data_IF_292248390108
#
_entry.id   IF_292248390108
#
_cell.length_a   1.000
_cell.length_b   1.000
_cell.length_c   1.000
_cell.angle_alpha   90.00
_cell.angle_beta   90.00
_cell.angle_gamma   90.00
#
_symmetry.space_group_name_H-M   'P 1'
#
loop_
_entity.id
_entity.type
_entity.pdbx_description
1 polymer ?
#
# COMPACT_ATOMS: atom_id res chain seq x y z
N UNK A 1 9.22 3.27 20.25
CA UNK A 1 7.91 2.27 19.69
C UNK A 1 8.01 1.14 19.04
N UNK A 2 7.42 0.30 19.35
CA UNK A 2 7.55 -1.09 18.59
C UNK A 2 6.35 -1.52 17.02
N UNK A 3 6.72 -1.48 16.68
CA UNK A 3 5.73 -1.12 15.15
C UNK A 3 6.09 -2.58 14.48
N UNK A 4 4.95 -3.68 14.77
CA UNK A 4 4.93 -5.12 13.62
C UNK A 4 4.47 -4.57 11.99
N UNK A 5 4.90 -5.09 11.34
CA UNK A 5 4.35 -4.81 9.96
C UNK A 5 3.92 -6.56 9.79
N UNK A 6 2.68 -6.66 9.41
CA UNK A 6 2.37 -7.75 9.19
C UNK A 6 1.97 -8.15 8.44
N UNK A 7 2.44 -8.82 7.13
CA UNK A 7 2.39 -9.16 5.61
C UNK A 7 1.19 -10.44 5.27
N UNK A 8 0.68 -10.60 5.11
CA UNK A 8 -0.53 -11.52 4.40
C UNK A 8 -0.41 -11.57 3.40
N UNK A 9 -0.26 -12.27 2.58
CA UNK A 9 -0.21 -12.67 0.84
C UNK A 9 0.93 -11.27 0.73
N UNK A 10 0.31 -10.77 -0.52
CA UNK A 10 1.44 -9.80 -1.03
C UNK A 10 0.08 -8.96 -2.19
N UNK A 11 0.82 -7.58 -1.97
CA UNK A 11 0.19 -6.59 -2.59
C UNK A 11 1.65 -5.17 -3.28
N UNK A 12 0.96 -4.61 -4.32
CA UNK A 12 2.54 -3.67 -4.43
C UNK A 12 2.65 -2.73 -3.18
N UNK A 13 2.21 -2.63 -2.61
CA UNK A 13 2.29 -1.84 -1.35
C UNK A 13 2.91 -2.28 -0.23
N UNK A 14 3.20 -3.84 -0.41
CA UNK A 14 3.79 -4.53 1.22
C UNK A 14 5.06 -4.49 0.86
N UNK A 15 5.86 -4.97 -0.24
CA UNK A 15 7.18 -5.08 -0.20
C UNK A 15 8.28 -4.37 0.73
N UNK A 16 8.24 -3.83 0.56
CA UNK A 16 8.52 -2.83 1.08
C UNK A 16 8.93 -1.65 2.15
N UNK A 17 7.18 -2.17 2.69
CA UNK A 17 6.49 -1.34 4.06
C UNK A 17 7.30 -1.22 5.33
N UNK A 18 7.99 -2.05 5.76
CA UNK A 18 8.97 -1.91 6.76
C UNK A 18 9.99 -1.10 6.94
N UNK A 19 10.62 -1.16 5.58
CA UNK A 19 11.84 -0.46 5.97
C UNK A 19 11.69 0.81 5.11
N UNK A 20 10.85 1.41 4.47
CA UNK A 20 10.39 2.77 3.77
C UNK A 20 9.73 3.52 4.94
N UNK A 21 9.72 3.20 6.15
CA UNK A 21 9.29 4.05 7.32
C UNK A 21 10.46 4.82 8.23
N UNK A 22 12.06 3.69 7.93
CA UNK A 22 13.19 3.62 8.46
C UNK A 22 14.00 3.83 7.38
N UNK A 23 14.22 4.47 6.17
CA UNK A 23 14.57 4.50 5.18
C UNK A 23 16.51 3.85 4.94
N UNK A 24 16.99 4.43 6.39
CA UNK A 24 18.05 4.43 6.50
C UNK A 24 18.67 3.52 7.56
N UNK A 25 17.85 3.06 8.35
CA UNK A 25 17.83 2.62 9.58
C UNK A 25 18.67 3.35 10.82
N UNK A 26 18.35 4.72 10.51
CA UNK A 26 18.94 5.72 11.64
C UNK A 26 17.79 5.95 12.80
N UNK A 27 16.74 6.04 12.26
CA UNK A 27 15.83 6.29 13.29
C UNK A 27 15.58 5.62 14.39
N UNK A 28 15.90 6.29 15.53
CA UNK A 28 15.91 5.73 16.90
C UNK A 28 14.91 6.06 17.87
N UNK A 29 13.58 6.32 17.47
CA UNK A 29 12.49 6.52 17.86
C UNK A 29 11.26 5.04 17.80
N UNK A 30 11.73 4.06 16.92
CA UNK A 30 11.14 3.11 16.39
C UNK A 30 11.90 1.65 16.61
N UNK A 31 11.09 1.04 16.47
CA UNK A 31 11.86 -0.60 16.46
C UNK A 31 10.88 -1.12 15.55
N UNK A 32 10.87 -1.80 14.24
CA UNK A 32 10.27 -2.01 13.37
C UNK A 32 10.44 -3.56 12.90
N UNK A 33 9.79 -4.70 13.36
CA UNK A 33 9.75 -5.94 13.00
C UNK A 33 8.76 -6.23 11.62
N UNK A 34 9.30 -6.72 10.52
CA UNK A 34 7.87 -7.95 9.53
C UNK A 34 8.37 -9.16 10.30
N UNK A 35 6.63 -9.34 10.11
CA UNK A 35 6.19 -10.88 9.99
C UNK A 35 4.73 -11.29 9.05
N UNK A 36 5.50 -12.57 8.20
CA UNK A 36 4.55 -12.39 7.08
C UNK A 36 4.37 -14.12 6.69
N UNK A 37 3.40 -14.34 6.22
CA UNK A 37 2.76 -16.02 5.60
C UNK A 37 3.38 -16.45 4.49
N UNK A 38 4.23 -14.90 4.15
CA UNK A 38 4.40 -15.49 2.64
C UNK A 38 3.40 -15.11 1.59
N UNK A 39 2.90 -16.00 0.52
CA UNK A 39 2.33 -15.55 -0.09
C UNK A 39 0.71 -16.03 -0.27
N UNK A 40 0.44 -16.73 1.58
CA UNK A 40 -0.70 -17.34 1.83
C UNK A 40 -1.90 -16.33 2.76
N UNK A 41 -2.93 -16.13 2.34
CA UNK A 41 -3.83 -15.96 2.99
C UNK A 41 -4.42 -16.73 3.85
N UNK A 42 -5.02 -18.26 3.93
CA UNK A 42 -5.26 -19.04 4.54
C UNK A 42 -5.33 -18.73 5.84
N UNK A 43 -6.28 -18.69 6.48
CA UNK A 43 -7.01 -19.14 8.10
C UNK A 43 -5.74 -19.33 9.35
N UNK A 44 -5.05 -20.61 8.73
CA UNK A 44 -3.99 -21.20 9.75
C UNK A 44 -2.56 -20.17 9.26
N UNK A 45 -2.09 -19.91 8.37
CA UNK A 45 -1.09 -19.35 7.99
C UNK A 45 -1.05 -17.84 8.45
N UNK A 46 -2.32 -17.66 8.67
CA UNK A 46 -2.47 -15.73 9.32
C UNK A 46 -2.66 -15.82 10.47
N UNK A 47 -3.10 -16.80 11.53
CA UNK A 47 -3.54 -17.37 12.83
C UNK A 47 -1.56 -17.51 13.35
N UNK A 48 -1.14 -18.10 12.86
CA UNK A 48 0.25 -18.36 13.33
C UNK A 48 0.94 -17.60 13.07
N UNK A 49 1.04 -16.16 12.17
CA UNK A 49 2.13 -15.62 12.03
C UNK A 49 1.23 -14.39 13.25
N UNK A 50 -0.03 -14.12 13.28
CA UNK A 50 -0.71 -13.24 13.98
C UNK A 50 -0.27 -12.83 15.97
N UNK A 51 0.29 -15.13 16.28
CA UNK A 51 0.46 -15.50 17.20
C UNK A 51 1.31 -15.04 18.09
N UNK A 52 2.68 -15.06 16.51
CA UNK A 52 4.00 -14.57 16.60
C UNK A 52 4.03 -13.46 16.85
N UNK A 53 3.35 -12.13 16.24
CA UNK A 53 2.50 -10.78 16.27
C UNK A 53 2.11 -10.28 17.87
N UNK A 54 1.60 -11.32 18.08
CA UNK A 54 0.67 -10.65 19.95
C UNK A 54 2.02 -10.91 20.96
N UNK A 55 2.71 -12.14 20.63
CA UNK A 55 3.75 -12.05 20.89
C UNK A 55 4.97 -11.22 21.15
N UNK A 56 4.89 -10.76 20.53
CA UNK A 56 6.19 -9.05 20.34
C UNK A 56 5.40 -8.50 20.99
N UNK A 57 4.76 -7.87 21.35
CA UNK A 57 3.71 -6.98 21.71
C UNK A 57 4.26 -5.93 21.20
N UNK A 58 3.38 -5.40 19.82
CA UNK A 58 3.50 -4.48 18.96
C UNK A 58 2.76 -3.07 20.10
N UNK A 59 3.18 -1.90 19.74
CA UNK A 59 2.96 -0.89 20.49
C UNK A 59 1.70 -0.40 18.78
N UNK A 60 2.10 -0.54 17.95
CA UNK A 60 1.05 -0.12 16.59
C UNK A 60 1.41 -1.28 15.91
N UNK A 61 0.64 -1.89 14.81
CA UNK A 61 0.31 -2.73 13.67
C UNK A 61 0.10 -2.18 12.38
N UNK A 62 0.72 -2.19 11.28
CA UNK A 62 0.43 -2.25 10.18
C UNK A 62 0.03 -3.47 9.37
N UNK A 63 -1.15 -3.89 9.40
CA UNK A 63 -1.68 -5.03 8.48
C UNK A 63 -1.90 -5.06 7.21
N UNK A 64 -0.86 -5.81 6.24
CA UNK A 64 -1.33 -5.57 4.67
C UNK A 64 -1.40 -7.02 4.32
N UNK A 65 -2.85 -6.82 3.71
CA UNK A 65 -3.29 -7.74 2.60
C UNK A 65 -3.84 -7.40 1.47
N UNK A 66 -4.28 -8.16 -0.18
CA UNK A 66 -5.09 -8.44 -0.49
C UNK A 66 -6.18 -8.52 0.13
N UNK A 67 -6.88 -7.92 -0.55
CA UNK A 67 -8.27 -7.82 -0.11
C UNK A 67 -9.07 -7.84 1.24
N UNK A 68 -8.86 -7.45 2.15
CA UNK A 68 -8.96 -7.51 4.00
C UNK A 68 -10.36 -7.65 4.25
N UNK A 69 -11.11 -8.77 3.00
CA UNK A 69 -12.33 -8.89 3.45
C UNK A 69 -11.99 -10.88 3.48
N UNK A 70 -10.63 -11.35 3.38
CA UNK A 70 -10.39 -12.48 3.40
C UNK A 70 -10.78 -12.94 4.93
N UNK A 71 -10.79 -14.43 5.08
CA UNK A 71 -10.73 -15.24 6.10
C UNK A 71 -9.66 -15.09 7.28
N UNK A 72 -8.85 -15.45 6.18
CA UNK A 72 -7.29 -14.90 7.37
C UNK A 72 -7.13 -13.49 7.70
N UNK A 73 -6.86 -12.80 6.67
CA UNK A 73 -6.40 -11.15 7.13
C UNK A 73 -7.87 -11.04 8.25
N UNK A 74 -9.07 -11.18 8.16
CA UNK A 74 -10.35 -10.74 8.59
C UNK A 74 -9.92 -11.31 10.43
N UNK A 75 -9.54 -12.77 10.65
CA UNK A 75 -9.48 -13.15 11.76
C UNK A 75 -7.80 -12.64 12.26
N UNK A 76 -7.22 -12.14 11.80
CA UNK A 76 -5.81 -11.87 11.58
C UNK A 76 -6.65 -9.89 12.52
N UNK A 77 -6.75 -9.23 11.70
CA UNK A 77 -7.43 -8.10 12.38
C UNK A 77 -8.40 -8.47 13.61
N UNK A 78 -9.12 -9.23 13.82
CA UNK A 78 -10.29 -9.37 15.28
C UNK A 78 -9.04 -9.74 16.52
N UNK A 79 -8.14 -10.65 16.09
CA UNK A 79 -7.19 -11.28 16.88
C UNK A 79 -6.32 -9.75 17.79
N UNK A 80 -6.11 -9.10 16.81
CA UNK A 80 -5.04 -7.97 16.91
C UNK A 80 -6.09 -6.70 18.03
N UNK A 81 -7.52 -6.55 17.79
CA UNK A 81 -7.97 -5.46 18.19
C UNK A 81 -8.77 -6.41 19.02
N UNK A 82 -9.32 -7.29 19.83
CA UNK A 82 -8.72 -8.16 21.02
C UNK A 82 -8.14 -8.00 21.86
N UNK A 83 -6.76 -7.83 21.72
CA UNK A 83 -5.57 -7.43 22.17
C UNK A 83 -5.54 -5.86 22.28
N UNK A 84 -6.28 -4.98 22.14
CA UNK A 84 -6.45 -3.75 22.27
C UNK A 84 -5.08 -3.18 21.78
N UNK A 85 -4.44 -3.61 20.59
CA UNK A 85 -3.25 -2.79 19.55
C UNK A 85 -3.96 -2.38 18.61
N UNK A 86 -3.27 -0.95 18.59
CA UNK A 86 -3.71 -0.13 17.59
C UNK A 86 -3.51 -0.85 15.92
N UNK A 87 -4.69 -0.23 15.34
CA UNK A 87 -3.96 -1.77 13.55
C UNK A 87 -4.73 -0.69 12.57
N UNK A 88 -3.74 -0.30 11.94
CA UNK A 88 -4.01 0.39 10.26
C UNK A 88 -3.73 -0.99 9.17
N UNK A 89 -4.83 -1.35 8.66
CA UNK A 89 -5.34 -2.01 7.96
C UNK A 89 -4.99 -1.29 6.04
N UNK A 90 -4.02 -2.44 6.00
CA UNK A 90 -4.06 -1.95 4.46
C UNK A 90 -4.19 -2.71 3.53
N UNK A 91 -5.06 -2.46 2.07
CA UNK A 91 -5.77 -3.58 1.46
C UNK A 91 -6.06 -2.74 -0.19
N UNK A 92 -6.20 -3.51 -0.94
CA UNK A 92 -6.53 -3.05 -2.26
C UNK A 92 -7.95 -2.82 -2.52
N UNK A 93 -8.10 -2.53 -3.67
CA UNK A 93 -9.64 -2.07 -3.60
C UNK A 93 -10.61 -3.42 -3.38
N UNK A 94 -10.60 -4.41 -3.69
CA UNK A 94 -11.75 -5.37 -3.26
C UNK A 94 -12.08 -5.71 -1.67
N UNK A 95 -10.70 -4.77 -0.90
CA UNK A 95 -10.97 -5.16 0.73
C UNK A 95 -11.23 -3.79 0.98
N UNK A 96 -12.12 -2.70 0.57
CA UNK A 96 -12.65 -1.70 0.88
C UNK A 96 -13.90 -1.83 1.55
N UNK A 97 -14.89 -3.18 1.00
CA UNK A 97 -16.00 -3.57 1.96
C UNK A 97 -15.85 -4.39 2.74
N UNK A 98 -14.49 -4.39 3.87
CA UNK A 98 -14.09 -4.70 4.88
C UNK A 98 -14.51 -3.30 5.65
N UNK A 99 -14.31 -2.02 5.29
CA UNK A 99 -14.39 -1.09 5.71
C UNK A 99 -15.51 0.04 5.84
N UNK A 100 -16.46 0.12 4.73
CA UNK A 100 -17.43 0.46 4.14
C UNK A 100 -18.50 0.28 4.06
N UNK A 101 -19.42 0.99 4.88
CA UNK A 101 -21.12 0.13 4.67
C UNK A 101 -21.30 0.84 3.97
N UNK A 102 -22.82 0.73 3.42
CA UNK A 102 -23.61 1.76 3.13
C UNK A 102 -24.63 2.22 4.13
N UNK A 103 -24.93 3.27 4.25
CA UNK A 103 -25.85 4.01 5.37
C UNK A 103 -27.70 3.51 4.56
N UNK A 104 -28.40 3.86 5.13
CA UNK A 104 -29.62 4.04 4.87
C UNK A 104 -30.09 4.96 3.62
N UNK A 105 -29.07 5.72 2.88
CA UNK A 105 -29.61 6.42 1.59
C UNK A 105 -28.36 5.92 0.60
N UNK A 106 -27.55 4.70 1.38
CA UNK A 106 -26.70 4.05 -0.51
C UNK A 106 -25.42 4.67 -0.11
N UNK A 107 -25.24 5.60 0.62
CA UNK A 107 -24.20 6.41 0.55
C UNK A 107 -23.09 5.59 1.32
N UNK A 108 -21.62 5.74 1.06
CA UNK A 108 -20.46 4.82 1.47
C UNK A 108 -20.22 5.36 2.18
N UNK A 109 -20.20 4.63 3.78
CA UNK A 109 -19.41 5.59 4.61
C UNK A 109 -18.61 4.43 5.86
N UNK A 110 -17.23 5.09 5.97
CA UNK A 110 -16.40 4.03 7.25
C UNK A 110 -16.95 3.37 8.03
N UNK A 111 -16.77 2.18 8.77
CA UNK A 111 -16.62 1.30 9.44
C UNK A 111 -15.82 2.32 11.00
N UNK A 112 -16.58 2.33 11.75
CA UNK A 112 -16.13 3.07 13.05
C UNK A 112 -15.96 1.93 13.96
N UNK A 113 -14.17 1.07 14.05
CA UNK A 113 -14.21 0.38 14.94
C UNK A 113 -13.00 1.10 15.51
N UNK A 114 -13.34 0.61 17.20
CA UNK A 114 -11.95 1.35 17.95
C UNK A 114 -10.55 0.51 18.06
N UNK A 115 -9.72 1.30 18.00
CA UNK A 115 -8.01 0.82 17.45
C UNK A 115 -8.12 -0.02 16.52
N UNK A 116 -8.91 0.73 15.38
CA UNK A 116 -8.70 0.16 14.12
C UNK A 116 -8.68 1.58 13.04
N UNK A 117 -7.86 1.95 12.17
CA UNK A 117 -7.84 2.46 10.93
C UNK A 117 -7.57 1.49 9.76
N UNK A 118 -7.69 2.18 8.74
CA UNK A 118 -7.59 1.68 6.89
C UNK A 118 -6.90 2.61 6.13
N UNK A 119 -6.15 2.27 5.32
CA UNK A 119 -5.98 2.60 4.02
C UNK A 119 -6.28 1.91 2.97
N UNK A 120 -6.97 2.07 2.08
CA UNK A 120 -7.80 1.30 0.80
C UNK A 120 -7.10 2.24 -0.51
N UNK A 121 -6.06 1.30 -1.05
CA UNK A 121 -5.64 1.43 -2.19
C UNK A 121 -5.80 0.56 -3.53
N UNK A 122 -7.00 1.55 -4.21
CA UNK A 122 -7.49 1.08 -5.49
C UNK A 122 -6.58 0.87 -6.58
N UNK A 123 -5.80 1.54 -6.18
CA UNK A 123 -4.55 1.39 -7.57
C UNK A 123 -3.61 0.64 -6.96
N UNK A 124 -4.08 -0.33 -6.19
CA UNK A 124 -2.39 -1.92 -5.97
C UNK A 124 -3.05 -2.79 -6.66
N UNK A 125 -3.18 -3.02 -7.62
CA UNK A 125 -3.92 -3.94 -8.37
C UNK A 125 -3.74 -5.36 -8.43
N UNK A 126 -4.69 -6.41 -8.00
CA UNK A 126 -4.82 -7.72 -8.09
C UNK A 126 -3.82 -8.16 -9.50
N UNK A 127 -2.60 -9.02 -9.49
CA UNK A 127 -1.54 -9.47 -10.16
C UNK A 127 -2.93 -10.74 -11.51
N UNK A 128 -1.97 -10.84 -12.71
CA UNK A 128 -2.99 -11.96 -13.41
C UNK A 128 -2.99 -12.72 -12.84
N UNK A 129 -3.00 -13.72 -12.24
CA UNK A 129 -2.53 -14.78 -11.39
C UNK A 129 -3.37 -16.34 -12.13
N UNK A 130 -2.81 -16.28 -13.37
CA UNK A 130 -3.05 -17.74 -14.13
C UNK A 130 -2.11 -18.74 -14.60
N UNK A 131 -2.12 -19.70 -14.25
CA UNK A 131 -0.78 -20.99 -13.71
C UNK A 131 -0.24 -20.47 -15.35
N UNK A 132 -1.17 -20.81 -16.41
CA UNK A 132 -0.06 -20.67 -17.75
C UNK A 132 0.26 -19.65 -18.41
N UNK A 133 1.15 -18.54 -17.74
CA UNK A 133 0.95 -16.95 -18.00
C UNK A 133 2.55 -16.61 -16.68
N UNK A 134 1.50 -16.58 -15.11
CA UNK A 134 2.10 -16.04 -14.38
C UNK A 134 3.01 -17.16 -13.45
N UNK A 135 4.37 -17.33 -13.84
CA UNK A 135 5.17 -17.92 -13.52
C UNK A 135 6.36 -16.93 -12.29
N UNK A 136 7.29 -17.41 -11.17
CA UNK A 136 7.89 -16.54 -10.76
C UNK A 136 8.73 -15.24 -11.66
N UNK A 137 8.65 -14.96 -12.14
CA UNK A 137 9.74 -13.94 -13.05
C UNK A 137 9.16 -13.32 -13.50
N UNK A 138 7.62 -13.54 -14.14
CA UNK A 138 6.50 -12.74 -14.14
C UNK A 138 5.73 -11.88 -12.75
N UNK A 139 5.62 -12.43 -12.09
CA UNK A 139 5.72 -11.94 -10.96
C UNK A 139 6.41 -11.13 -10.25
N UNK A 140 7.88 -11.67 -10.41
CA UNK A 140 8.49 -10.29 -9.81
C UNK A 140 8.82 -9.04 -10.43
N UNK A 141 8.65 -9.33 -11.94
CA UNK A 141 8.43 -8.22 -12.70
C UNK A 141 7.09 -6.98 -12.34
N UNK A 142 5.65 -7.97 -12.34
CA UNK A 142 4.97 -6.86 -12.11
C UNK A 142 4.91 -6.32 -10.83
N UNK A 143 5.91 -7.04 -9.93
CA UNK A 143 5.27 -6.04 -9.05
C UNK A 143 6.65 -5.14 -8.57
N UNK A 144 7.96 -5.31 -9.26
CA UNK A 144 8.95 -4.65 -9.34
C UNK A 144 8.20 -2.86 -10.10
N UNK A 145 7.49 -3.36 -11.18
CA UNK A 145 7.23 -2.11 -12.12
C UNK A 145 5.69 -1.47 -11.07
N UNK A 146 5.08 -2.04 -10.00
CA UNK A 146 3.71 -2.02 -9.39
C UNK A 146 4.53 -0.59 -8.38
N UNK A 147 5.52 -1.47 -7.72
CA UNK A 147 6.25 -1.00 -6.63
C UNK A 147 6.93 0.62 -7.11
N UNK A 148 7.52 0.89 -8.45
CA UNK A 148 7.85 2.03 -9.22
C UNK A 148 6.91 3.00 -9.47
N UNK A 149 5.59 2.72 -9.58
CA UNK A 149 4.33 3.35 -10.45
C UNK A 149 4.04 3.83 -8.89
N UNK A 150 3.87 3.32 -7.90
CA UNK A 150 3.42 3.36 -6.56
C UNK A 150 4.39 4.67 -5.87
N UNK A 151 5.36 4.09 -6.08
CA UNK A 151 6.84 5.24 -5.20
C UNK A 151 6.46 6.86 -5.78
N UNK A 152 6.41 6.56 -7.72
CA UNK A 152 6.38 7.62 -8.48
C UNK A 152 5.60 8.87 -8.36
N UNK A 153 4.38 8.20 -7.70
CA UNK A 153 3.07 8.49 -8.35
C UNK A 153 2.38 9.15 -7.09
N UNK A 154 3.15 9.45 -5.78
CA UNK A 154 2.62 9.87 -4.36
C UNK A 154 1.78 8.86 -3.47
N UNK A 155 1.70 8.02 -3.77
CA UNK A 155 1.22 6.77 -2.73
C UNK A 155 1.97 6.27 -1.59
N UNK A 156 2.78 5.89 -2.34
CA UNK A 156 3.72 5.61 -1.05
C UNK A 156 4.32 6.96 -0.02
N UNK A 157 4.35 8.02 -0.90
CA UNK A 157 4.18 9.35 0.20
C UNK A 157 3.17 9.64 1.00
N UNK A 158 2.37 9.45 0.61
CA UNK A 158 0.75 9.17 0.97
C UNK A 158 0.85 8.28 2.49
N UNK A 159 1.21 7.16 2.18
CA UNK A 159 0.88 6.12 3.61
C UNK A 159 2.12 6.25 4.53
N UNK A 160 3.50 7.22 3.79
CA UNK A 160 4.51 7.73 5.02
C UNK A 160 3.36 8.62 5.62
N UNK A 161 3.19 9.70 5.23
CA UNK A 161 2.60 10.75 6.09
C UNK A 161 0.99 10.14 7.28
N UNK A 162 0.81 9.65 6.47
CA UNK A 162 -0.44 9.03 7.58
C UNK A 162 0.33 8.07 8.33
N UNK A 163 1.43 7.23 8.18
CA UNK A 163 2.06 6.05 9.34
C UNK A 163 2.87 7.36 10.20
N UNK A 164 3.50 7.64 9.86
CA UNK A 164 4.58 8.92 10.54
C UNK A 164 3.49 10.11 11.95
N UNK A 165 2.18 10.28 11.44
CA UNK A 165 1.16 11.12 12.21
C UNK A 165 0.97 10.26 13.40
N UNK A 166 0.41 8.69 12.91
CA UNK A 166 0.48 7.59 13.77
C UNK A 166 1.12 7.71 15.09
N UNK A 167 2.17 7.01 14.80
CA UNK A 167 3.69 7.23 15.24
C UNK A 167 3.59 8.27 15.96
N UNK A 168 3.45 9.50 15.84
CA UNK A 168 3.63 10.69 16.10
C UNK A 168 2.40 11.16 17.79
N UNK A 169 1.20 10.77 17.01
CA UNK A 169 0.35 10.40 17.92
C UNK A 169 0.95 9.55 19.66
N UNK A 170 1.12 8.52 18.75
CA UNK A 170 1.59 7.01 19.92
C UNK A 170 2.59 7.89 20.70
N UNK A 171 3.56 8.65 19.99
CA UNK A 171 5.10 8.72 21.31
C UNK A 171 5.02 10.08 21.93
N UNK A 172 3.63 10.79 21.75
CA UNK A 172 3.40 12.03 22.64
C UNK A 172 2.25 11.45 23.49
N UNK A 173 2.20 10.20 23.70
CA UNK A 173 1.02 9.12 24.76
C UNK A 173 -0.15 10.05 24.45
N UNK A 174 -0.67 10.50 23.15
CA UNK A 174 -2.21 10.51 22.50
C UNK A 174 -2.51 9.06 22.14
N UNK A 175 -3.97 9.90 22.23
CA UNK A 175 -5.20 8.72 21.17
C UNK A 175 -5.12 8.39 19.88
N UNK A 176 -3.94 7.54 19.10
CA UNK A 176 -4.10 7.63 17.81
C UNK A 176 -5.18 8.15 16.89
N UNK A 177 -4.76 8.86 16.38
CA UNK A 177 -5.85 9.18 15.16
C UNK A 177 -5.16 8.27 14.06
N UNK A 178 -6.37 7.08 14.03
CA UNK A 178 -6.09 6.28 13.21
C UNK A 178 -6.54 6.36 12.07
N UNK A 179 -6.20 6.56 10.53
CA UNK A 179 -7.04 6.66 9.58
C UNK A 179 -7.88 5.97 8.69
N UNK A 180 -8.75 6.83 8.07
CA UNK A 180 -10.20 6.29 7.36
C UNK A 180 -10.19 6.54 6.20
N UNK A 181 -9.47 6.02 5.30
CA UNK A 181 -9.05 6.32 4.27
C UNK A 181 -9.04 5.46 2.65
N UNK A 182 -9.84 5.84 1.91
CA UNK A 182 -9.35 5.34 0.22
C UNK A 182 -9.20 6.13 -0.58
N UNK A 183 -8.17 5.48 -0.84
CA UNK A 183 -7.25 7.04 -1.57
C UNK A 183 -7.29 7.25 -2.99
N UNK A 184 -7.74 8.10 -3.60
CA UNK A 184 -8.09 8.49 -4.81
C UNK A 184 -7.08 8.98 -5.94
N UNK A 185 -6.90 8.44 -7.14
CA UNK A 185 -5.92 9.04 -7.79
C UNK A 185 -5.54 10.23 -7.14
N UNK A 186 -6.25 11.06 -8.13
CA UNK A 186 -5.93 12.45 -8.21
C UNK A 186 -5.06 13.19 -6.50
N UNK A 187 -5.62 12.68 -5.58
CA UNK A 187 -5.24 13.01 -4.15
C UNK A 187 -3.65 12.45 -3.46
N UNK A 188 -3.18 10.64 -4.52
CA UNK A 188 -2.40 10.46 -4.66
C UNK A 188 -1.13 11.16 -5.16
N UNK A 189 -1.60 11.71 -6.76
CA UNK A 189 -0.63 12.56 -7.36
C UNK A 189 -0.67 13.70 -6.81
N UNK A 190 -1.45 14.25 -5.76
CA UNK A 190 -1.29 16.00 -5.36
C UNK A 190 -0.03 15.77 -4.28
N UNK A 191 -0.11 14.30 -3.31
CA UNK A 191 1.03 14.01 -2.04
C UNK A 191 2.41 13.77 -2.87
N UNK A 192 3.02 13.33 -4.08
CA UNK A 192 3.52 13.22 -4.97
C UNK A 192 4.81 15.11 -4.72
N UNK A 193 4.29 15.66 -4.69
CA UNK A 193 4.33 17.05 -4.31
C UNK A 193 5.09 17.47 -5.69
N UNK A 194 4.68 17.25 -7.22
CA UNK A 194 4.97 17.87 -8.71
C UNK A 194 5.50 19.49 -8.66
N UNK A 195 6.41 19.83 -9.08
CA UNK A 195 6.56 20.93 -9.42
C UNK A 195 5.82 21.37 -11.16
N UNK A 196 6.11 19.82 -11.48
CA UNK A 196 5.95 20.17 -13.14
C UNK A 196 4.21 19.58 -13.06
N UNK A 197 3.59 20.12 -13.88
CA UNK A 197 2.02 20.56 -13.78
C UNK A 197 2.02 19.16 -14.71
N UNK A 198 2.47 18.71 -16.00
CA UNK A 198 2.41 17.28 -16.88
C UNK A 198 2.90 15.95 -16.24
N UNK A 199 3.80 16.45 -14.52
CA UNK A 199 3.86 15.46 -14.33
C UNK A 199 2.95 15.14 -13.27
N UNK A 200 2.64 15.61 -12.62
CA UNK A 200 0.79 15.75 -12.04
C UNK A 200 -0.34 14.79 -12.77
N UNK A 201 -0.01 15.45 -14.23
CA UNK A 201 -1.38 14.74 -15.30
C UNK A 201 -0.50 13.55 -15.08
N UNK A 202 0.53 13.40 -15.94
CA UNK A 202 0.76 11.68 -16.27
C UNK A 202 0.84 10.85 -14.77
N UNK A 203 0.91 11.23 -13.31
CA UNK A 203 0.98 10.27 -12.15
C UNK A 203 -0.82 9.94 -12.34
N UNK A 204 -1.54 10.96 -12.32
CA UNK A 204 -2.95 10.63 -12.21
C UNK A 204 -3.26 9.46 -13.40
N UNK A 205 -2.58 9.80 -14.41
CA UNK A 205 -3.08 8.77 -15.93
C UNK A 205 -2.54 7.87 -15.69
N UNK A 206 -1.49 7.07 -15.32
CA UNK A 206 -0.64 6.22 -14.31
C UNK A 206 -1.58 5.38 -13.61
N UNK A 207 -1.94 6.14 -12.09
CA UNK A 207 -2.56 5.75 -11.65
C UNK A 207 -3.97 5.01 -12.18
N UNK A 208 -4.57 6.06 -12.79
CA UNK A 208 -5.87 5.93 -13.48
C UNK A 208 -6.03 4.33 -14.30
N UNK A 209 -4.92 4.19 -15.07
CA UNK A 209 -4.59 2.63 -15.77
C UNK A 209 -4.59 1.39 -14.77
N UNK A 210 -3.66 1.56 -13.48
CA UNK A 210 -3.85 0.82 -12.39
C UNK A 210 -4.97 0.35 -11.88
N UNK A 211 -5.90 1.21 -11.74
CA UNK A 211 -7.63 1.03 -11.24
C UNK A 211 -8.35 0.40 -12.30
N UNK A 212 -7.91 0.45 -13.59
CA UNK A 212 -8.57 -0.51 -14.74
C UNK A 212 -8.14 -1.50 -15.21
N UNK A 213 -6.34 -1.82 -14.34
CA UNK A 213 -5.97 -2.45 -14.69
C UNK A 213 -6.57 -3.53 -13.84
N UNK A 214 -6.76 -3.57 -12.88
CA UNK A 214 -7.42 -4.27 -12.05
C UNK A 214 -9.09 -5.16 -12.25
N UNK A 215 -9.84 -4.38 -13.01
CA UNK A 215 -10.71 -4.86 -13.50
C UNK A 215 -10.34 -5.69 -14.66
N UNK A 216 -9.50 -5.47 -15.60
CA UNK A 216 -9.07 -6.51 -16.28
C UNK A 216 -8.64 -7.65 -16.20
N UNK A 217 -7.74 -7.85 -15.00
CA UNK A 217 -7.47 -8.89 -13.92
C UNK A 217 -8.03 -9.61 -13.42
N UNK A 218 -9.19 -9.18 -12.64
CA UNK A 218 -10.44 -9.93 -12.81
C UNK A 218 -11.20 -10.66 -13.15
N UNK A 219 -11.56 -10.13 -14.39
CA UNK A 219 -11.73 -11.02 -15.82
C UNK A 219 -11.18 -11.65 -15.82
N UNK A 220 -10.11 -12.05 -15.94
CA UNK A 220 -8.97 -12.71 -16.99
C UNK A 220 -8.86 -13.74 -15.47
N UNK A 221 -8.74 -13.65 -14.21
CA UNK A 221 -8.65 -14.61 -13.12
C UNK A 221 -10.05 -15.74 -13.08
N UNK A 222 -11.66 -14.78 -12.79
CA UNK A 222 -12.66 -14.96 -12.42
C UNK A 222 -13.43 -15.12 -13.03
N UNK A 223 -13.88 -14.66 -13.97
CA UNK A 223 -14.86 -14.56 -15.24
C UNK A 223 -14.42 -15.19 -16.32
N UNK A 224 -13.39 -15.20 -17.12
CA UNK A 224 -13.36 -15.37 -18.68
C UNK A 224 -12.97 -16.86 -17.94
N UNK A 225 -13.06 -18.18 -18.98
CA UNK A 225 -13.25 -19.25 -18.97
C UNK A 225 -12.59 -20.27 -20.31
N UNK A 226 -12.43 -19.74 -21.25
CA UNK A 226 -11.84 -19.97 -22.68
C UNK A 226 -10.12 -19.45 -21.99
N UNK A 227 -9.17 -20.44 -22.15
CA UNK A 227 -8.01 -20.42 -21.81
C UNK A 227 -7.45 -19.62 -23.10
N UNK A 228 -7.64 -19.35 -24.15
CA UNK A 228 -6.89 -17.97 -25.28
C UNK A 228 -7.30 -16.94 -24.94
N UNK A 229 -8.91 -16.98 -24.18
CA UNK A 229 -9.21 -15.40 -24.15
C UNK A 229 -8.45 -14.66 -22.71
N UNK A 230 -8.47 -15.78 -21.31
CA UNK A 230 -7.94 -15.15 -20.10
C UNK A 230 -6.33 -15.09 -20.18
N UNK A 231 -5.70 -16.23 -20.99
CA UNK A 231 -4.46 -15.72 -20.94
C UNK A 231 -3.86 -14.74 -21.38
N UNK A 232 -4.21 -13.83 -22.85
CA UNK A 232 -4.50 -12.77 -23.37
C UNK A 232 -4.75 -11.75 -22.36
N UNK A 233 -6.05 -11.69 -21.82
CA UNK A 233 -6.50 -10.64 -20.93
C UNK A 233 -5.41 -10.83 -19.51
N UNK A 234 -4.50 -11.83 -19.47
CA UNK A 234 -3.89 -11.98 -17.58
C UNK A 234 -2.49 -10.82 -18.30
N UNK A 235 -2.01 -11.47 -19.61
CA UNK A 235 -0.96 -10.69 -20.18
C UNK A 235 -0.88 -9.17 -20.83
N UNK A 236 -2.63 -8.71 -21.37
CA UNK A 236 -2.73 -7.51 -21.54
C UNK A 236 -2.60 -6.73 -20.08
N UNK A 237 -3.43 -7.29 -18.78
CA UNK A 237 -3.04 -6.39 -17.44
C UNK A 237 -1.30 -6.13 -17.43
N UNK A 238 -1.02 -7.03 -17.44
CA UNK A 238 0.82 -6.62 -17.34
C UNK A 238 1.43 -5.29 -18.21
N UNK A 239 0.34 -5.52 -19.73
CA UNK A 239 0.97 -4.83 -20.57
C UNK A 239 0.52 -3.07 -20.13
N UNK A 240 -0.73 -3.16 -19.53
CA UNK A 240 -1.32 -2.07 -19.28
C UNK A 240 0.09 -1.14 -17.63
N UNK A 241 0.05 -2.27 -16.91
CA UNK A 241 1.26 -1.75 -15.99
C UNK A 241 2.01 -1.29 -16.25
N UNK A 242 3.23 -2.26 -17.34
CA UNK A 242 4.07 -1.65 -18.19
C UNK A 242 3.76 -0.13 -18.88
N UNK A 243 2.92 0.22 -19.50
CA UNK A 243 2.65 1.38 -20.01
C UNK A 243 2.93 2.73 -18.54
N UNK A 244 1.93 2.25 -17.66
CA UNK A 244 2.23 2.82 -16.54
C UNK A 244 3.45 3.51 -15.77
N UNK A 245 4.03 2.56 -15.82
CA UNK A 245 5.84 2.29 -15.44
C UNK A 245 6.49 3.26 -16.89
N UNK A 246 6.36 3.44 -17.57
CA UNK A 246 7.21 4.15 -18.93
C UNK A 246 6.32 5.41 -17.92
N UNK A 247 5.40 5.87 -17.94
CA UNK A 247 4.88 6.96 -17.44
C UNK A 247 5.23 7.28 -16.34
N UNK A 248 5.83 6.39 -15.12
CA UNK A 248 6.54 6.61 -14.05
C UNK A 248 7.81 7.08 -14.23
N UNK A 249 8.52 6.48 -15.04
CA UNK A 249 9.63 7.04 -16.08
C UNK A 249 10.04 8.45 -16.41
N UNK A 250 8.98 8.69 -16.88
CA UNK A 250 8.84 9.90 -17.67
C UNK A 250 8.40 11.32 -16.65
N UNK A 251 7.60 10.95 -15.72
CA UNK A 251 7.54 11.91 -14.85
C UNK A 251 8.38 12.18 -13.66
N UNK A 252 9.30 10.84 -13.55
CA UNK A 252 10.83 11.60 -12.51
C UNK A 252 11.80 11.61 -13.58
N UNK A 253 11.89 12.08 -14.41
CA UNK A 253 12.70 12.46 -15.22
C UNK A 253 12.19 14.36 -15.81
N UNK A 254 11.50 14.10 -15.85
CA UNK A 254 10.97 15.96 -15.71
C UNK A 254 10.67 16.51 -14.69
N UNK A 255 10.70 15.61 -13.00
CA UNK A 255 11.22 16.23 -11.92
C UNK A 255 12.88 16.62 -11.44
N UNK A 256 13.55 15.61 -12.44
CA UNK A 256 14.90 15.54 -12.48
C UNK A 256 15.26 16.82 -13.17
N UNK A 257 14.77 17.16 -14.54
CA UNK A 257 15.50 18.45 -15.71
C UNK A 257 14.92 19.73 -14.70
N UNK A 258 13.86 19.85 -13.95
CA UNK A 258 13.82 20.79 -13.45
C UNK A 258 14.21 21.30 -11.68
N UNK A 259 14.95 20.48 -11.05
CA UNK A 259 15.97 19.89 -10.16
C UNK A 259 14.62 20.34 -8.93
N UNK A 260 13.38 19.72 -8.95
CA UNK A 260 12.71 19.85 -8.40
C UNK A 260 11.87 18.59 -7.99
N UNK A 261 12.98 17.56 -7.45
CA UNK A 261 11.95 16.13 -6.95
C UNK A 261 11.92 16.75 -5.39
N UNK A 262 10.96 16.20 -5.06
CA UNK A 262 10.48 16.22 -3.09
C UNK A 262 10.88 15.05 -2.79
N UNK A 263 11.80 15.49 -1.92
CA UNK A 263 12.29 14.23 -0.99
C UNK A 263 11.57 14.38 0.69
N UNK A 264 11.89 13.25 1.14
CA UNK A 264 10.56 13.60 2.30
C UNK A 264 11.20 12.66 3.63
N UNK A 265 12.67 12.61 3.68
CA UNK A 265 13.68 11.69 3.93
C UNK A 265 13.21 11.72 5.97
N UNK A 266 13.27 10.67 6.72
CA UNK A 266 13.06 10.87 8.00
C UNK A 266 14.79 11.63 8.99
N UNK A 267 14.69 11.96 10.09
CA UNK A 267 15.62 12.39 10.94
C UNK A 267 15.70 11.54 12.03
N UNK A 268 16.67 10.67 12.55
CA UNK A 268 17.18 10.26 13.47
C UNK A 268 16.18 10.12 15.18
N UNK A 269 15.62 11.19 15.13
CA UNK A 269 14.43 11.73 15.98
C UNK A 269 13.09 11.02 15.52
N UNK A 270 13.17 10.80 14.18
CA UNK A 270 11.32 10.52 13.63
C UNK A 270 11.51 11.70 12.71
N UNK A 271 11.47 13.03 12.92
CA UNK A 271 10.82 14.27 12.23
C UNK A 271 11.04 13.87 10.63
N UNK A 272 10.75 14.36 9.70
CA UNK A 272 10.80 14.39 8.98
C UNK A 272 11.30 16.08 7.77
N UNK A 273 12.24 15.76 7.13
CA UNK A 273 12.73 17.11 6.48
C UNK A 273 12.63 16.55 4.88
N UNK A 274 12.24 17.97 4.66
CA UNK A 274 11.92 18.25 3.48
C UNK A 274 12.93 18.52 2.21
N UNK A 275 13.17 18.09 1.20
CA UNK A 275 13.99 18.85 0.08
C UNK A 275 13.25 19.02 -1.08
N UNK A 276 13.95 19.64 -2.06
CA UNK A 276 13.10 19.87 -3.43
C UNK A 276 14.20 19.68 -4.50
N UNK A 277 15.92 20.56 -4.30
CA UNK A 277 16.77 20.68 -5.06
C UNK A 277 17.87 19.81 -4.59
N UNK A 278 18.35 19.17 -5.23
CA UNK A 278 19.59 18.05 -5.19
C UNK A 278 20.77 18.83 -4.58
N UNK A 279 20.97 19.44 -4.79
CA UNK A 279 22.28 20.32 -3.55
C UNK A 279 21.51 21.15 -2.44
N UNK A 280 20.49 21.34 -2.05
CA UNK A 280 19.47 22.08 -0.67
C UNK A 280 20.41 21.92 0.70
N UNK A 281 21.15 22.68 1.28
CA UNK A 281 21.60 22.32 2.56
C UNK A 281 20.75 21.62 3.74
N UNK A 282 21.45 21.11 4.71
CA UNK A 282 20.24 19.85 5.82
C UNK A 282 19.75 21.13 6.94
#
# INVERSE_FOLDING_TARGET
MKIAVVKLGCIGTLPLLDIMIDERADRKDVEIRAFSSGSKMDTTSCEDVTRTVLAYGPDLVLLVSPNATLSGPTKARNALLSASIPTIAITDGPGQKAFMVKDEQGKKRPVQVEGLGFVVIPQDPMIGARREFLDPTEMVLFNGELLKVLSVTGVIRKLQKVIDRVIEDIRNKCAPSLPRLVLHSEEAAAEAGFANPYAASKAIAALKILEALAKVSSEACFKAKDRNKYVLLASAAHEMLRAAALLADEIRELEKSNDAILRTSHRADGSVKRYLSLLEDD
#
